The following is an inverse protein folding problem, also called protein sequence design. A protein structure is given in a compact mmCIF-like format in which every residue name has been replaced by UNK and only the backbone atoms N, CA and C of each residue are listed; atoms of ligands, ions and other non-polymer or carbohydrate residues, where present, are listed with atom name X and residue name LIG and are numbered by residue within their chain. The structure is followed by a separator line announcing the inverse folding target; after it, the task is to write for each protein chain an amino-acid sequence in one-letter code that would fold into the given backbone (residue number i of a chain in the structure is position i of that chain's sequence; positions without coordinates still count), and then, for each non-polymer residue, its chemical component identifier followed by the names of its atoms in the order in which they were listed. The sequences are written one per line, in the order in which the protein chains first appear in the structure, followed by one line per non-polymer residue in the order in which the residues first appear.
data_IF_200974075667
#
_entry.id   IF_200974075667
#
_cell.length_a   1.000
_cell.length_b   1.000
_cell.length_c   1.000
_cell.angle_alpha   90.00
_cell.angle_beta   90.00
_cell.angle_gamma   90.00
#
_symmetry.space_group_name_H-M   'P 1'
#
loop_
_entity.id
_entity.type
_entity.pdbx_description
1 polymer ?
#
# COMPACT_ATOMS: atom_id res chain seq x y z
N UNK A 1 -5.76 6.10 5.01
CA UNK A 1 -7.06 5.87 4.20
C UNK A 1 -6.39 4.38 3.73
N UNK A 2 -5.33 3.92 4.09
CA UNK A 2 -4.73 2.98 3.60
C UNK A 2 -3.71 2.47 4.76
N UNK A 3 -3.64 1.10 5.01
CA UNK A 3 -2.91 0.62 6.44
C UNK A 3 -3.52 1.30 7.53
N UNK A 4 -4.49 2.19 7.69
CA UNK A 4 -5.06 3.02 8.94
C UNK A 4 -5.28 1.75 9.90
N UNK A 5 -6.11 1.24 9.55
CA UNK A 5 -6.36 -0.82 10.53
C UNK A 5 -5.40 -1.08 10.97
N UNK A 6 -4.14 -1.39 9.93
CA UNK A 6 -3.08 -1.97 10.69
C UNK A 6 -2.16 -0.88 11.64
N UNK A 7 -2.33 0.19 11.57
CA UNK A 7 -1.18 1.02 12.41
C UNK A 7 -2.37 1.02 13.74
N UNK A 8 -3.29 0.89 13.30
CA UNK A 8 -4.61 1.05 14.73
C UNK A 8 -3.95 0.04 15.50
N UNK A 9 -4.23 -1.38 14.69
CA UNK A 9 -4.23 -2.48 15.51
C UNK A 9 -2.82 -2.78 16.54
N UNK A 10 -1.39 -2.26 15.29
CA UNK A 10 -0.20 -1.88 15.86
C UNK A 10 0.15 -1.42 17.35
N UNK A 11 -0.64 0.02 17.34
CA UNK A 11 -0.48 1.01 18.36
C UNK A 11 -1.28 0.24 19.83
N UNK A 12 -2.49 -0.05 19.31
CA UNK A 12 -3.49 -0.73 20.41
C UNK A 12 -2.76 -2.13 20.63
N UNK A 13 -2.07 -2.80 20.37
CA UNK A 13 -0.93 -3.99 20.76
C UNK A 13 0.26 -3.16 21.81
N UNK A 14 0.98 -1.81 21.18
CA UNK A 14 2.07 -1.45 21.98
C UNK A 14 1.32 -1.08 23.57
N UNK A 15 0.34 -0.50 23.24
CA UNK A 15 -0.72 0.21 24.16
C UNK A 15 -1.15 -0.78 25.24
N UNK A 16 -0.59 -2.10 25.24
CA UNK A 16 -1.26 -3.12 25.97
C UNK A 16 -2.62 -3.24 25.70
N UNK A 17 -3.08 -3.79 25.06
CA UNK A 17 -4.79 -4.15 24.70
C UNK A 17 -4.38 -5.26 24.13
N UNK A 18 -5.48 -6.12 24.07
CA UNK A 18 -5.28 -7.46 23.25
C UNK A 18 -6.21 -7.07 22.03
N UNK A 19 -5.98 -7.98 21.18
CA UNK A 19 -6.99 -7.78 19.76
C UNK A 19 -7.67 -8.92 19.69
N UNK A 20 -9.24 -9.10 19.47
CA UNK A 20 -9.82 -10.15 19.63
C UNK A 20 -10.03 -10.70 18.28
N UNK A 21 -9.97 -11.99 17.86
CA UNK A 21 -10.79 -12.48 16.61
C UNK A 21 -12.07 -13.01 16.87
N UNK A 22 -13.18 -12.68 16.34
CA UNK A 22 -14.28 -12.90 16.44
C UNK A 22 -14.72 -13.50 15.14
N UNK A 23 -14.81 -15.05 14.82
CA UNK A 23 -15.27 -15.72 14.13
C UNK A 23 -16.60 -15.76 13.98
N UNK A 24 -17.88 -15.28 14.71
CA UNK A 24 -19.19 -15.34 14.33
C UNK A 24 -19.42 -14.35 13.92
N UNK A 25 -18.40 -13.16 14.12
CA UNK A 25 -19.20 -11.47 13.44
C UNK A 25 -18.65 -11.40 12.30
N UNK A 26 -20.20 -11.73 11.29
CA UNK A 26 -20.24 -12.31 9.79
C UNK A 26 -20.63 -10.45 9.63
N UNK A 27 -19.75 -9.91 8.19
CA UNK A 27 -20.13 -8.81 7.57
C UNK A 27 -20.52 -8.90 6.07
N UNK A 28 -21.37 -8.87 5.39
CA UNK A 28 -21.63 -8.82 3.96
C UNK A 28 -21.20 -7.89 3.45
N UNK A 29 -20.06 -8.10 2.12
CA UNK A 29 -19.76 -6.87 1.39
C UNK A 29 -19.94 -6.69 0.52
N UNK A 30 -20.59 -5.72 -0.54
CA UNK A 30 -20.96 -5.48 -1.73
C UNK A 30 -19.57 -5.85 -2.82
N UNK A 31 -19.77 -6.53 -3.87
CA UNK A 31 -18.80 -6.47 -4.69
C UNK A 31 -18.76 -5.02 -5.47
N UNK A 32 -17.88 -4.67 -5.44
CA UNK A 32 -17.53 -3.36 -6.11
C UNK A 32 -16.85 -3.57 -7.32
N UNK A 33 -16.85 -3.24 -8.55
CA UNK A 33 -15.89 -3.44 -9.86
C UNK A 33 -16.07 -4.76 -10.24
N UNK A 34 -17.05 -5.39 -10.08
CA UNK A 34 -17.26 -6.65 -10.50
C UNK A 34 -16.98 -6.82 -12.17
N UNK A 35 -17.28 -6.34 -13.06
CA UNK A 35 -17.32 -6.30 -14.10
C UNK A 35 -16.20 -5.07 -14.77
N UNK A 36 -15.25 -4.38 -14.38
CA UNK A 36 -14.65 -3.75 -14.48
C UNK A 36 -13.48 -4.78 -15.12
N UNK A 37 -12.72 -4.38 -16.61
CA UNK A 37 -11.14 -5.32 -17.39
C UNK A 37 -10.55 -4.97 -16.09
N UNK A 38 -9.12 -5.77 -16.00
CA UNK A 38 -7.91 -5.37 -15.12
C UNK A 38 -7.45 -4.40 -15.57
N UNK A 39 -7.36 -3.55 -16.65
CA UNK A 39 -7.12 -2.12 -16.96
C UNK A 39 -7.69 -1.32 -16.09
N UNK A 40 -8.85 -1.26 -16.46
CA UNK A 40 -10.00 -0.48 -15.79
C UNK A 40 -9.59 -0.31 -14.74
N UNK A 41 -9.79 -1.77 -13.82
CA UNK A 41 -9.34 -1.82 -12.35
C UNK A 41 -8.46 -1.18 -11.67
N UNK A 42 -7.66 -1.15 -12.91
CA UNK A 42 -5.87 -0.12 -12.26
C UNK A 42 -5.22 0.75 -12.06
N UNK A 43 -6.18 1.62 -13.14
CA UNK A 43 -6.72 3.35 -13.53
C UNK A 43 -7.46 3.72 -12.49
N UNK A 44 -8.61 3.23 -12.04
CA UNK A 44 -9.69 3.88 -11.30
C UNK A 44 -9.00 3.58 -9.83
N UNK A 45 -8.14 2.67 -9.80
CA UNK A 45 -7.54 2.00 -8.61
C UNK A 45 -6.42 2.69 -8.00
N UNK A 46 -5.27 3.48 -9.08
CA UNK A 46 -4.24 4.04 -9.77
C UNK A 46 -3.71 5.01 -8.39
N UNK A 47 -3.92 5.82 -7.88
CA UNK A 47 -4.30 6.70 -6.82
C UNK A 47 -3.77 6.24 -5.19
N UNK A 48 -4.88 4.76 -5.18
CA UNK A 48 -4.60 4.48 -3.72
C UNK A 48 -3.37 3.86 -3.80
N UNK A 49 -2.77 3.56 -4.74
CA UNK A 49 -1.23 2.07 -4.82
C UNK A 49 -0.35 3.34 -4.14
N UNK A 50 -0.06 4.74 -4.64
CA UNK A 50 0.74 5.68 -4.05
C UNK A 50 0.63 5.74 -2.89
N UNK A 51 -0.40 5.78 -1.84
CA UNK A 51 -0.60 5.66 -0.77
C UNK A 51 -0.26 4.36 0.04
N UNK A 52 -0.91 3.06 -0.61
CA UNK A 52 -1.03 1.99 -0.41
C UNK A 52 0.89 1.94 -0.08
N UNK A 53 1.95 2.16 -1.22
CA UNK A 53 3.12 2.11 -1.13
C UNK A 53 3.45 2.71 -0.12
N UNK A 54 3.48 3.94 0.10
CA UNK A 54 3.72 4.90 1.05
C UNK A 54 3.38 4.49 2.38
N UNK A 55 2.61 4.32 2.72
CA UNK A 55 1.88 3.63 3.75
C UNK A 55 2.36 2.35 4.43
N UNK A 56 2.35 1.43 4.17
CA UNK A 56 2.53 -0.05 4.02
C UNK A 56 4.31 0.37 4.20
N UNK A 57 5.07 0.74 3.71
CA UNK A 57 6.44 1.19 4.15
C UNK A 57 6.92 1.77 5.03
N UNK A 58 5.95 3.03 5.33
CA UNK A 58 6.17 3.54 6.68
C UNK A 58 5.82 2.28 7.79
N UNK A 59 4.74 2.35 7.59
CA UNK A 59 4.93 0.97 8.35
C UNK A 59 6.06 0.12 9.03
N UNK A 60 6.22 -0.35 8.13
CA UNK A 60 7.58 -1.18 7.55
C UNK A 60 8.66 -0.65 8.50
N UNK A 61 8.95 0.50 8.11
CA UNK A 61 9.97 1.57 8.65
C UNK A 61 9.83 1.67 10.48
N UNK A 62 8.73 2.07 10.46
CA UNK A 62 8.36 2.46 11.70
C UNK A 62 8.29 1.70 12.63
N UNK A 63 7.86 0.26 12.53
CA UNK A 63 7.68 -0.73 13.63
C UNK A 63 8.59 -1.78 13.30
N UNK A 64 9.09 -2.13 12.18
CA UNK A 64 10.28 -2.88 11.79
C UNK A 64 11.13 -3.51 12.95
N UNK A 65 11.29 -4.34 13.18
CA UNK A 65 12.37 -4.76 14.34
C UNK A 65 13.65 -5.43 14.09
N UNK A 66 14.13 -5.25 12.14
CA UNK A 66 15.42 -5.63 12.06
C UNK A 66 15.61 -4.78 10.60
N UNK A 67 16.51 -4.30 10.01
CA UNK A 67 16.96 -3.67 9.57
C UNK A 67 16.44 -4.16 7.93
N UNK A 68 16.59 -5.45 7.86
CA UNK A 68 15.93 -5.78 6.35
C UNK A 68 14.16 -5.83 6.67
N UNK A 69 13.60 -6.05 7.86
CA UNK A 69 11.84 -5.49 7.57
C UNK A 69 11.49 -4.17 7.89
N UNK A 70 12.64 -3.61 7.74
CA UNK A 70 12.65 -1.62 7.84
C UNK A 70 12.69 -1.00 6.94
N UNK A 71 13.56 -1.80 5.93
CA UNK A 71 13.98 -0.91 4.18
C UNK A 71 13.81 -1.98 3.05
N UNK A 72 14.37 -3.14 3.16
CA UNK A 72 13.61 -4.47 2.11
C UNK A 72 12.65 -4.55 1.69
N UNK A 73 11.46 -4.62 2.99
CA UNK A 73 9.89 -4.85 2.86
C UNK A 73 9.30 -4.01 2.01
N UNK A 74 9.74 -2.69 2.05
CA UNK A 74 9.19 -1.33 1.15
C UNK A 74 9.64 -1.99 0.08
N UNK A 75 11.01 -1.90 0.24
CA UNK A 75 11.73 -1.66 -1.13
C UNK A 75 10.86 -2.68 -1.92
N UNK A 76 10.80 -4.06 -1.79
CA UNK A 76 10.12 -4.79 -2.74
C UNK A 76 9.05 -4.24 -3.11
N UNK A 77 8.08 -4.03 -2.00
CA UNK A 77 6.81 -3.72 -2.68
C UNK A 77 6.70 -2.39 -3.69
N UNK A 78 7.39 -1.67 -3.58
CA UNK A 78 7.81 -0.52 -4.73
C UNK A 78 8.11 -1.08 -6.01
N UNK A 79 9.40 -2.11 -5.83
CA UNK A 79 9.61 -2.75 -7.02
C UNK A 79 9.13 -3.72 -7.55
N UNK A 80 8.03 -4.31 -7.30
CA UNK A 80 6.83 -5.09 -7.56
C UNK A 80 5.90 -4.18 -8.53
N UNK A 81 5.79 -2.85 -8.40
CA UNK A 81 5.12 -2.00 -8.37
C UNK A 81 5.57 -1.22 -9.96
N UNK A 82 6.72 -0.95 -9.48
CA UNK A 82 7.74 -0.18 -10.93
C UNK A 82 7.97 -1.36 -12.13
N UNK A 83 8.19 -2.55 -11.36
CA UNK A 83 8.20 -3.43 -12.60
C UNK A 83 6.95 -3.73 -12.83
N UNK A 84 6.05 -4.02 -12.57
CA UNK A 84 4.41 -4.01 -13.27
C UNK A 84 4.21 -2.90 -13.88
N UNK A 85 4.51 -1.35 -13.85
CA UNK A 85 4.48 -0.53 -14.44
C UNK A 85 5.06 -0.61 -15.65
N UNK A 86 6.41 -0.48 -15.76
CA UNK A 86 7.43 -0.53 -16.59
C UNK A 86 7.15 -1.74 -17.64
N UNK A 87 6.86 -2.91 -17.40
CA UNK A 87 6.15 -4.35 -18.28
C UNK A 87 4.99 -3.56 -19.08
N UNK A 88 3.49 -2.64 -18.31
CA UNK A 88 2.30 -2.84 -18.82
C UNK A 88 2.47 -1.23 -19.51
N UNK A 89 2.96 -0.17 -19.33
CA UNK A 89 3.25 1.02 -19.71
C UNK A 89 3.13 0.87 -21.32
N UNK A 90 3.98 -0.23 -22.08
CA UNK A 90 3.73 0.18 -23.47
C UNK A 90 2.66 -0.55 -24.39
N UNK A 91 2.01 -1.37 -23.52
CA UNK A 91 0.85 -2.27 -23.82
C UNK A 91 -0.77 -1.38 -23.24
N UNK A 92 -0.58 -0.97 -21.99
CA UNK A 92 -1.78 -0.58 -21.24
C UNK A 92 -1.97 0.88 -20.78
N UNK A 93 -2.83 1.43 -21.22
CA UNK A 93 -2.78 2.64 -20.27
C UNK A 93 -3.14 2.82 -18.63
N UNK A 94 -3.03 1.26 -18.09
CA UNK A 94 -3.38 1.10 -16.24
C UNK A 94 -2.27 1.95 -15.51
N UNK A 95 -0.91 2.52 -16.35
CA UNK A 95 0.12 3.33 -15.97
C UNK A 95 0.93 4.13 -17.01
N UNK A 96 1.58 4.81 -16.29
CA UNK A 96 2.19 6.11 -17.39
C UNK A 96 3.45 6.30 -16.68
N UNK A 97 4.26 6.47 -17.59
CA UNK A 97 6.07 7.02 -17.39
C UNK A 97 5.75 7.50 -15.71
N UNK A 98 5.35 8.58 -15.83
CA UNK A 98 5.07 9.75 -14.70
C UNK A 98 4.83 9.02 -13.35
N UNK A 99 3.88 7.84 -13.57
CA UNK A 99 3.71 7.27 -12.26
C UNK A 99 4.83 6.08 -11.58
N UNK A 100 6.20 6.36 -12.25
CA UNK A 100 7.10 5.25 -11.78
C UNK A 100 7.85 6.37 -11.20
N UNK A 101 8.04 7.36 -11.40
CA UNK A 101 8.17 8.70 -9.96
C UNK A 101 7.62 8.86 -8.60
N UNK A 102 6.12 8.85 -9.14
CA UNK A 102 5.23 9.23 -8.00
C UNK A 102 5.28 7.57 -6.94
N UNK A 103 5.57 6.32 -7.89
CA UNK A 103 6.06 5.44 -6.50
C UNK A 103 7.33 5.07 -6.05
N UNK A 104 8.52 5.67 -6.37
CA UNK A 104 9.15 5.90 -5.77
C UNK A 104 9.42 7.23 -4.94
N UNK A 105 8.65 8.02 -5.18
CA UNK A 105 8.53 9.18 -4.14
C UNK A 105 7.57 9.03 -3.16
N UNK A 106 6.26 7.86 -3.18
CA UNK A 106 5.52 7.42 -2.46
C UNK A 106 6.39 6.34 -1.63
N UNK A 107 7.65 5.51 -1.98
CA UNK A 107 8.36 4.51 -1.31
C UNK A 107 9.16 5.42 -0.41
N UNK A 108 9.67 6.94 -0.84
CA UNK A 108 10.45 7.61 0.06
C UNK A 108 10.10 8.22 0.73
N UNK A 109 8.97 8.92 0.88
CA UNK A 109 8.08 9.81 1.54
C UNK A 109 7.64 8.74 2.91
N UNK A 110 7.76 7.46 2.82
CA UNK A 110 7.09 6.63 3.68
C UNK A 110 8.21 6.09 4.22
N UNK A 111 9.79 5.97 4.09
CA UNK A 111 11.54 6.34 4.75
C UNK A 111 11.34 7.47 5.72
N UNK A 112 11.02 8.31 5.31
CA UNK A 112 10.45 9.57 5.57
C UNK A 112 9.77 10.35 6.75
N UNK A 113 8.80 9.45 6.59
CA UNK A 113 7.50 9.74 7.82
C UNK A 113 6.86 10.67 7.27
N UNK A 114 6.73 10.85 5.73
CA UNK A 114 6.24 12.18 5.24
C UNK A 114 4.41 11.63 4.91
N UNK A 115 3.36 11.66 5.55
CA UNK A 115 2.30 10.76 5.94
C UNK A 115 1.07 12.20 5.17
N UNK A 116 1.61 13.31 4.37
CA UNK A 116 0.74 14.14 3.76
C UNK A 116 -0.08 14.09 3.43
N UNK A 117 -0.98 14.97 2.38
CA UNK A 117 -1.50 14.59 1.14
C UNK A 117 -0.53 14.26 -0.16
N UNK A 118 -0.47 13.65 -0.67
CA UNK A 118 0.29 13.36 -1.87
C UNK A 118 -0.64 13.89 -2.83
#
# INVERSE_FOLDING_TARGET
IFCDDTDYCLRTVQAGFKILYVPTALMDKEKFFSNDSWSERNKKKKWKRFYQVRNSTYLSHHYGRNWAVRYLRGFNGVAGYILTALLTCPFTDAYQWSDIAKLWKAYCDGIHERLGKM
#
